data_IF_436503177854
#
_entry.id   IF_436503177854
#
_cell.length_a   1.000
_cell.length_b   1.000
_cell.length_c   1.000
_cell.angle_alpha   90.00
_cell.angle_beta   90.00
_cell.angle_gamma   90.00
#
_symmetry.space_group_name_H-M   'P 1'
#
loop_
_entity.id
_entity.type
_entity.pdbx_description
1 polymer ?
#
# COMPACT_ATOMS: atom_id res chain seq x y z
N UNK A 1 -10.98 13.47 -13.28
CA UNK A 1 -9.75 13.18 -13.61
C UNK A 1 -9.39 11.87 -12.57
N UNK A 2 -8.58 10.70 -13.05
CA UNK A 2 -8.40 9.31 -12.59
C UNK A 2 -7.11 9.74 -11.56
N UNK A 3 -7.44 9.14 -10.24
CA UNK A 3 -6.32 9.43 -9.72
C UNK A 3 -5.34 8.21 -10.00
N UNK A 4 -4.28 7.95 -9.42
CA UNK A 4 -3.69 6.65 -9.79
C UNK A 4 -3.60 5.93 -8.13
N UNK A 5 -4.44 4.97 -9.25
CA UNK A 5 -5.16 4.09 -7.76
C UNK A 5 -4.33 3.09 -7.75
N UNK A 6 -4.17 2.78 -6.53
CA UNK A 6 -3.34 1.25 -5.97
C UNK A 6 -3.88 0.59 -5.03
N UNK A 7 -3.68 -0.96 -5.88
CA UNK A 7 -4.65 -1.58 -4.93
C UNK A 7 -4.30 -3.22 -5.16
N UNK A 8 -4.72 -4.41 -4.56
CA UNK A 8 -4.37 -5.41 -4.99
C UNK A 8 -5.05 -6.16 -3.66
N UNK A 9 -4.84 -8.00 -3.91
CA UNK A 9 -5.78 -8.94 -3.60
C UNK A 9 -5.20 -9.40 -2.37
N UNK A 10 -5.68 -10.02 -1.25
CA UNK A 10 -4.71 -10.63 -0.64
C UNK A 10 -5.16 -11.74 0.19
N UNK A 11 -4.84 -13.10 0.66
CA UNK A 11 -5.83 -13.78 1.65
C UNK A 11 -5.24 -13.14 3.21
N UNK A 12 -5.70 -13.00 4.09
CA UNK A 12 -5.31 -13.29 5.79
C UNK A 12 -4.97 -14.35 6.05
N UNK A 13 -4.99 -13.86 7.17
CA UNK A 13 -4.04 -14.99 8.45
C UNK A 13 -5.22 -16.06 8.18
N UNK A 14 -6.51 -16.10 8.24
CA UNK A 14 -8.29 -16.92 8.24
C UNK A 14 -8.36 -17.03 7.29
N UNK A 15 -7.61 -17.27 6.10
CA UNK A 15 -7.84 -17.54 5.04
C UNK A 15 -8.95 -16.77 3.66
N UNK A 16 -9.22 -15.61 4.30
CA UNK A 16 -10.24 -14.67 3.72
C UNK A 16 -9.46 -14.12 2.36
N UNK A 17 -10.53 -13.95 1.27
CA UNK A 17 -9.58 -13.05 0.64
C UNK A 17 -10.14 -11.82 0.94
N UNK A 18 -9.30 -10.60 0.85
CA UNK A 18 -9.02 -9.28 1.10
C UNK A 18 -8.86 -8.35 0.15
N UNK A 19 -9.43 -7.17 -0.36
CA UNK A 19 -8.83 -6.26 -1.53
C UNK A 19 -7.91 -5.07 -0.10
N UNK A 20 -7.14 -4.94 -0.62
CA UNK A 20 -6.39 -3.56 -0.15
C UNK A 20 -6.69 -2.20 -1.12
N UNK A 21 -6.74 -1.09 -1.05
CA UNK A 21 -6.22 -0.09 -1.36
C UNK A 21 -6.03 1.12 -1.28
N UNK A 22 -4.82 1.51 -1.85
CA UNK A 22 -3.80 2.53 -1.00
C UNK A 22 -4.07 4.12 -1.71
N UNK A 23 -4.30 4.96 -1.04
CA UNK A 23 -4.73 6.34 -1.30
C UNK A 23 -3.71 7.27 -1.01
N UNK A 24 -2.87 7.86 -2.31
CA UNK A 24 -2.03 9.24 -1.96
C UNK A 24 -2.16 10.54 -1.82
N UNK A 25 -1.93 10.41 -0.24
CA UNK A 25 -3.10 12.14 0.34
C UNK A 25 -2.24 12.81 0.44
N UNK A 26 -1.11 13.62 -0.28
CA UNK A 26 -0.47 14.58 0.27
C UNK A 26 0.54 13.93 -0.09
N UNK A 27 1.77 14.01 1.30
CA UNK A 27 2.89 12.66 1.09
C UNK A 27 2.91 11.92 1.76
N UNK A 28 1.56 11.74 2.32
CA UNK A 28 1.31 10.36 3.42
C UNK A 28 0.57 9.31 2.57
N UNK A 29 0.82 8.50 2.63
CA UNK A 29 -0.16 6.34 2.13
C UNK A 29 -1.33 6.33 2.80
N UNK A 30 -2.32 6.08 2.64
CA UNK A 30 -3.91 5.91 3.75
C UNK A 30 -4.14 4.47 2.70
N UNK A 31 -4.00 3.34 3.82
CA UNK A 31 -4.31 1.99 3.83
C UNK A 31 -6.37 1.60 4.05
N UNK A 32 -6.48 0.80 3.07
CA UNK A 32 -8.24 0.53 2.96
C UNK A 32 -8.27 -0.93 2.86
N UNK A 33 -9.16 -1.61 3.45
CA UNK A 33 -9.01 -2.87 3.22
C UNK A 33 -11.24 -2.86 3.26
N UNK A 34 -10.86 -3.76 2.22
CA UNK A 34 -12.20 -4.69 2.49
C UNK A 34 -12.43 -5.75 2.06
N UNK A 35 -13.41 -6.81 2.56
CA UNK A 35 -13.80 -8.10 2.15
C UNK A 35 -14.77 -8.78 1.84
N UNK A 36 -14.89 -9.60 1.22
CA UNK A 36 -16.16 -10.13 0.83
C UNK A 36 -17.70 -9.83 1.26
N UNK A 37 -17.33 -9.75 2.48
CA UNK A 37 -18.51 -9.92 3.60
C UNK A 37 -18.92 -8.11 3.53
N UNK A 38 -17.99 -7.24 3.90
CA UNK A 38 -18.32 -5.84 4.02
C UNK A 38 -18.35 -5.51 2.60
N UNK A 39 -19.48 -4.45 1.79
CA UNK A 39 -19.01 -3.49 1.11
C UNK A 39 -18.52 -2.32 0.67
N UNK A 40 -18.57 -2.08 2.69
CA UNK A 40 -17.75 -0.97 2.68
C UNK A 40 -16.26 -1.02 3.26
N UNK A 41 -15.68 0.05 2.38
CA UNK A 41 -13.76 -0.02 2.80
C UNK A 41 -13.23 0.47 4.60
N UNK A 42 -12.78 -0.34 4.93
CA UNK A 42 -12.31 0.12 6.24
C UNK A 42 -10.59 0.38 6.20
N UNK A 43 -10.63 1.48 7.21
CA UNK A 43 -9.13 2.14 7.37
C UNK A 43 -8.59 1.16 8.05
N UNK A 44 -7.34 0.86 7.15
CA UNK A 44 -6.55 -0.03 7.75
C UNK A 44 -5.11 0.87 8.45
N UNK A 45 -5.31 0.67 9.50
CA UNK A 45 -4.37 1.53 10.50
C UNK A 45 -3.05 1.18 10.75
N UNK A 46 -2.71 -0.32 10.89
CA UNK A 46 -1.85 -0.67 10.71
C UNK A 46 -1.03 -1.69 9.96
N UNK A 47 -1.11 -1.46 8.58
CA UNK A 47 -1.06 -2.56 7.46
C UNK A 47 0.24 -3.22 7.85
N UNK A 48 0.30 -4.87 7.81
CA UNK A 48 1.19 -5.73 7.95
C UNK A 48 3.06 -5.43 6.66
N UNK A 49 3.50 -6.10 6.79
CA UNK A 49 5.05 -5.80 6.41
C UNK A 49 4.49 -5.68 4.74
N UNK A 50 3.58 -6.73 4.40
CA UNK A 50 3.42 -7.43 2.93
C UNK A 50 2.77 -6.49 2.30
N UNK A 51 1.65 -5.30 2.93
CA UNK A 51 1.67 -4.67 2.38
C UNK A 51 2.02 -3.47 1.83
N UNK A 52 3.42 -2.65 2.71
CA UNK A 52 4.02 -2.17 2.44
C UNK A 52 5.04 -2.53 1.40
N UNK A 53 5.55 -4.11 1.58
CA UNK A 53 6.13 -4.29 0.26
C UNK A 53 5.49 -4.02 -0.89
N UNK A 54 3.92 -4.77 -0.91
CA UNK A 54 2.98 -4.26 -2.53
C UNK A 54 3.16 -2.93 -2.51
N UNK A 55 2.81 -2.34 -1.94
CA UNK A 55 3.21 -0.42 -2.29
C UNK A 55 4.27 -0.20 -2.55
N UNK A 56 5.17 -0.49 -2.37
CA UNK A 56 6.53 -0.22 -2.44
C UNK A 56 6.66 -0.93 -3.80
N UNK A 57 6.82 -1.68 -4.56
CA UNK A 57 6.66 -2.27 -5.62
C UNK A 57 5.89 -1.59 -6.85
N UNK A 58 4.65 -1.30 -6.27
CA UNK A 58 3.59 -0.52 -7.39
C UNK A 58 4.17 0.86 -7.29
N UNK A 59 4.80 1.38 -6.42
CA UNK A 59 5.51 2.79 -6.72
C UNK A 59 6.80 2.56 -7.46
N UNK A 60 7.46 1.92 -7.36
CA UNK A 60 8.50 1.53 -8.21
C UNK A 60 8.22 1.37 -9.61
N UNK A 61 6.82 0.88 -9.72
CA UNK A 61 6.19 0.88 -11.12
C UNK A 61 5.70 1.74 -11.70
N UNK A 62 5.51 2.33 -11.07
CA UNK A 62 4.99 4.30 -11.17
C UNK A 62 5.94 4.97 -11.55
N UNK A 63 6.77 4.84 -11.12
CA UNK A 63 8.23 5.97 -10.99
C UNK A 63 9.05 5.47 -12.42
N UNK A 64 8.99 4.44 -13.02
CA UNK A 64 9.20 3.63 -13.87
C UNK A 64 8.89 4.03 -15.33
N UNK A 65 7.22 4.61 -15.11
CA UNK A 65 6.06 5.16 -16.24
C UNK A 65 6.56 6.82 -15.79
N UNK A 66 6.92 7.41 -14.80
CA UNK A 66 6.75 8.55 -14.94
C UNK A 66 5.58 8.71 -14.25
N UNK A 67 4.95 8.39 -13.59
CA UNK A 67 3.62 8.67 -12.91
C UNK A 67 3.82 9.08 -11.28
N UNK A 68 4.96 9.16 -10.91
CA UNK A 68 5.16 9.08 -9.72
C UNK A 68 6.70 9.43 -9.71
N UNK A 69 7.10 10.48 -8.82
CA UNK A 69 8.55 11.16 -8.75
C UNK A 69 8.96 10.06 -7.86
N UNK A 70 10.93 10.16 -7.91
CA UNK A 70 12.01 9.25 -7.71
C UNK A 70 11.78 9.18 -6.24
N UNK A 71 11.18 10.47 -5.38
CA UNK A 71 11.29 11.00 -4.12
C UNK A 71 10.07 10.02 -3.24
N UNK A 72 9.12 9.74 -4.01
CA UNK A 72 7.75 8.87 -3.50
C UNK A 72 8.46 7.25 -3.32
N UNK A 73 9.60 6.59 -3.86
CA UNK A 73 10.30 5.17 -2.94
C UNK A 73 11.23 5.95 -2.23
N UNK A 74 11.61 6.68 -1.90
CA UNK A 74 12.36 6.93 -0.65
C UNK A 74 11.80 6.91 0.32
N UNK A 75 10.60 7.81 0.26
CA UNK A 75 9.52 8.19 1.24
C UNK A 75 9.25 6.81 2.34
N UNK A 76 8.62 5.71 1.10
CA UNK A 76 7.67 4.37 1.45
C UNK A 76 9.06 3.47 1.97
N UNK A 77 10.44 3.82 1.54
CA UNK A 77 11.23 2.67 2.03
C UNK A 77 11.53 3.42 3.56
N UNK A 78 11.82 4.39 4.02
CA UNK A 78 11.90 5.15 4.96
C UNK A 78 11.07 4.68 6.10
N UNK A 79 9.13 4.90 5.30
CA UNK A 79 8.45 4.29 6.48
C UNK A 79 8.45 3.18 7.23
N UNK A 80 8.93 2.08 5.96
CA UNK A 80 8.66 0.83 5.97
C UNK A 80 9.82 0.08 7.46
N UNK A 81 11.04 1.32 7.14
CA UNK A 81 12.15 0.45 8.02
C UNK A 81 11.56 1.31 9.52
N UNK A 82 10.96 2.57 9.22
CA UNK A 82 10.44 2.85 11.19
C UNK A 82 9.59 2.37 11.48
N UNK A 83 8.57 1.71 10.05
CA UNK A 83 7.90 0.38 11.57
C UNK A 83 8.01 -0.92 11.76
N UNK A 84 8.98 -1.18 10.77
CA UNK A 84 9.19 -2.64 10.80
C UNK A 84 10.65 -2.61 10.34
N UNK A 85 11.87 -2.22 11.75
CA UNK A 85 13.42 -2.64 11.68
C UNK A 85 14.11 -3.41 10.91
N UNK A 86 13.40 -4.85 11.17
CA UNK A 86 13.97 -5.84 10.93
C UNK A 86 13.85 -6.13 9.14
N UNK A 87 12.54 -5.45 8.60
CA UNK A 87 12.87 -5.58 6.67
C UNK A 87 14.00 -5.35 6.23
N UNK A 88 14.11 -6.53 5.01
CA UNK A 88 14.48 -6.34 4.46
C UNK A 88 13.70 -6.36 2.87
N UNK A 89 14.68 -4.81 2.47
CA UNK A 89 13.66 -4.37 1.34
C UNK A 89 15.25 -4.18 0.22
#
# INVERSE_FOLDING_TARGET
MAKAEISWKRTNAEGEKIQVYVQHVGSQWKFFMRDRRFEQWQALDRPPVEDWLELLDAVRRRINRRLLRPEEEARVIKTIYERFPDAKI
#
